data_IF_963418436164
#
_entry.id   IF_963418436164
#
_cell.length_a   1.000
_cell.length_b   1.000
_cell.length_c   1.000
_cell.angle_alpha   90.00
_cell.angle_beta   90.00
_cell.angle_gamma   90.00
#
_symmetry.space_group_name_H-M   'P 1'
#
loop_
_entity.id
_entity.type
_entity.pdbx_description
1 polymer ?
#
# COMPACT_ATOMS: atom_id res chain seq x y z
N UNK A 1 4.80 3.67 53.26
CA UNK A 1 3.83 3.71 52.65
C UNK A 1 4.11 4.28 50.86
N UNK A 2 5.61 4.41 50.89
CA UNK A 2 5.82 5.49 49.40
C UNK A 2 6.80 3.94 48.34
N UNK A 3 6.85 2.92 49.45
CA UNK A 3 7.76 1.33 48.21
C UNK A 3 6.61 0.82 47.55
N UNK A 4 5.14 1.06 47.65
CA UNK A 4 4.13 0.80 46.82
C UNK A 4 3.74 1.32 46.11
N UNK A 5 3.88 2.49 45.83
CA UNK A 5 3.92 3.89 44.81
C UNK A 5 5.21 3.56 43.86
N UNK A 6 6.22 3.30 43.90
CA UNK A 6 7.65 2.83 43.41
C UNK A 6 7.09 1.67 42.39
N UNK A 7 6.91 0.81 43.17
CA UNK A 7 6.53 -0.52 42.16
C UNK A 7 5.63 -0.25 41.31
N UNK A 8 4.59 0.06 41.82
CA UNK A 8 3.44 -0.44 40.90
C UNK A 8 3.58 0.85 39.74
N UNK A 9 4.82 1.83 39.80
CA UNK A 9 5.04 2.97 38.56
C UNK A 9 5.62 1.91 37.20
N UNK A 10 6.74 1.21 38.15
CA UNK A 10 7.37 0.27 37.77
C UNK A 10 7.19 -0.89 36.94
N UNK A 11 6.09 -1.69 37.38
CA UNK A 11 5.12 -2.29 36.91
C UNK A 11 4.34 -2.15 35.80
N UNK A 12 3.30 -0.65 36.11
CA UNK A 12 2.41 0.14 35.29
C UNK A 12 3.90 0.43 34.16
N UNK A 13 4.77 1.15 34.14
CA UNK A 13 5.75 1.31 33.28
C UNK A 13 6.29 -0.13 31.86
N UNK A 14 6.28 -0.80 32.79
CA UNK A 14 6.56 -2.14 32.37
C UNK A 14 6.01 -2.93 31.24
N UNK A 15 5.02 -2.59 32.16
CA UNK A 15 3.20 -3.41 30.85
C UNK A 15 3.07 -2.35 30.08
N UNK A 16 3.11 -0.94 30.26
CA UNK A 16 3.18 0.08 28.97
C UNK A 16 4.19 -0.16 28.32
N UNK A 17 5.42 -0.39 28.32
CA UNK A 17 6.41 -1.15 27.30
C UNK A 17 6.11 -1.48 26.37
N UNK A 18 5.47 -2.70 27.41
CA UNK A 18 5.43 -3.98 26.79
C UNK A 18 4.24 -3.94 25.68
N UNK A 19 3.36 -3.17 25.97
CA UNK A 19 1.69 -3.00 25.41
C UNK A 19 2.10 -2.15 23.88
N UNK A 20 3.30 -1.13 24.21
CA UNK A 20 3.67 -0.57 23.13
C UNK A 20 4.37 -1.88 22.19
N UNK A 21 5.11 -2.27 23.03
CA UNK A 21 5.65 -3.31 21.57
C UNK A 21 5.02 -4.24 20.77
N UNK A 22 3.92 -4.92 21.57
CA UNK A 22 3.03 -5.51 21.21
C UNK A 22 2.34 -4.82 19.71
N UNK A 23 1.60 -3.41 20.23
CA UNK A 23 1.10 -2.92 19.44
C UNK A 23 1.92 -2.46 18.14
N UNK A 24 2.79 -1.91 18.08
CA UNK A 24 4.19 -1.90 16.75
C UNK A 24 4.05 -2.93 16.34
N UNK A 25 4.20 -4.62 16.84
CA UNK A 25 4.42 -5.92 15.70
C UNK A 25 3.30 -6.05 15.04
N UNK A 26 1.65 -5.47 15.90
CA UNK A 26 0.81 -5.53 15.38
C UNK A 26 0.02 -4.95 14.18
N UNK A 27 0.50 -3.27 13.99
CA UNK A 27 0.43 -1.97 13.37
C UNK A 27 1.46 -2.94 11.83
N UNK A 28 2.85 -3.52 12.34
CA UNK A 28 3.42 -3.92 11.48
C UNK A 28 2.82 -4.96 10.47
N UNK A 29 2.24 -5.68 11.21
CA UNK A 29 1.50 -6.81 10.28
C UNK A 29 0.69 -6.36 9.70
N UNK A 30 -0.13 -5.60 10.21
CA UNK A 30 -1.43 -4.49 9.13
C UNK A 30 -0.98 -4.13 8.33
N UNK A 31 0.10 -3.88 8.06
CA UNK A 31 0.90 -3.12 7.18
C UNK A 31 1.44 -4.03 6.46
N UNK A 32 1.89 -5.27 6.41
CA UNK A 32 2.53 -6.44 5.60
C UNK A 32 1.09 -7.05 4.91
N UNK A 33 0.39 -7.13 6.22
CA UNK A 33 -1.15 -7.90 4.74
C UNK A 33 -1.80 -6.94 4.04
N UNK A 34 -1.59 -6.00 4.52
CA UNK A 34 -2.25 -4.33 3.47
C UNK A 34 -0.93 -4.60 2.04
N UNK A 35 0.08 -4.12 2.06
CA UNK A 35 1.37 -4.37 1.49
C UNK A 35 1.01 -5.74 0.37
N UNK A 36 0.59 -6.39 1.36
CA UNK A 36 0.77 -8.19 0.20
C UNK A 36 -0.50 -8.20 -0.21
N UNK A 37 -1.82 -8.16 0.25
CA UNK A 37 -2.86 -7.83 -0.91
C UNK A 37 -2.66 -6.78 -1.84
N UNK A 38 -2.79 -5.81 -1.53
CA UNK A 38 -2.10 -4.91 -2.91
C UNK A 38 -1.15 -5.42 -3.72
N UNK A 39 -0.04 -5.55 -3.26
CA UNK A 39 0.74 -6.72 -4.51
C UNK A 39 0.43 -7.42 -5.03
N UNK A 40 -0.66 -8.65 -4.83
CA UNK A 40 -0.67 -9.43 -4.92
C UNK A 40 -1.74 -9.33 -6.38
N UNK A 41 -2.70 -8.18 -5.73
CA UNK A 41 -3.60 -7.64 -6.93
C UNK A 41 -3.34 -7.09 -7.90
N UNK A 42 -2.21 -6.34 -7.95
CA UNK A 42 -1.60 -5.38 -9.19
C UNK A 42 -0.66 -6.78 -9.75
N UNK A 43 0.36 -7.87 -9.46
CA UNK A 43 1.00 -8.97 -9.62
C UNK A 43 -0.03 -9.83 -10.97
N UNK A 44 -1.53 -10.00 -10.41
CA UNK A 44 -2.51 -10.55 -10.99
C UNK A 44 -2.68 -9.91 -12.31
N UNK A 45 -2.59 -8.45 -12.43
CA UNK A 45 -3.01 -7.60 -13.07
C UNK A 45 -1.68 -7.63 -14.35
N UNK A 46 -1.10 -7.44 -13.51
CA UNK A 46 0.44 -7.86 -14.62
C UNK A 46 0.70 -8.68 -15.32
N UNK A 47 0.55 -9.82 -14.60
CA UNK A 47 0.26 -11.40 -15.22
C UNK A 47 -0.81 -12.08 -16.66
N UNK A 48 -2.14 -10.93 -15.74
CA UNK A 48 -3.01 -10.99 -16.73
C UNK A 48 -2.55 -10.48 -18.25
N UNK A 49 -1.58 -9.18 -17.55
CA UNK A 49 -2.10 -8.36 -18.93
C UNK A 49 -0.57 -8.99 -20.14
N UNK A 50 -0.03 -9.48 -19.55
CA UNK A 50 0.99 -10.53 -20.19
C UNK A 50 0.24 -11.91 -21.05
N UNK A 51 -0.55 -12.07 -20.98
CA UNK A 51 -1.38 -13.73 -21.50
C UNK A 51 -1.56 -13.24 -22.74
N UNK A 52 -1.06 -13.56 -23.73
CA UNK A 52 -1.84 -13.43 -25.52
C UNK A 52 -3.21 -13.54 -25.53
N UNK A 53 -3.37 -12.67 -26.64
CA UNK A 53 -4.93 -12.23 -27.08
C UNK A 53 -5.73 -11.17 -25.93
N UNK A 54 -4.54 -10.54 -24.90
CA UNK A 54 -5.42 -9.43 -24.06
C UNK A 54 -5.11 -8.12 -24.87
N UNK A 55 -5.92 -7.35 -25.30
CA UNK A 55 -5.64 -6.02 -25.46
C UNK A 55 -5.96 -5.25 -24.59
N UNK A 56 -6.68 -5.01 -23.75
CA UNK A 56 -7.05 -4.06 -22.10
C UNK A 56 -7.86 -4.90 -21.43
N UNK A 57 -7.63 -4.37 -20.29
CA UNK A 57 -8.55 -4.65 -19.41
C UNK A 57 -8.67 -3.85 -17.79
N UNK A 58 -9.57 -3.60 -17.05
CA UNK A 58 -9.55 -2.82 -15.73
C UNK A 58 -9.72 -3.62 -14.41
N UNK A 59 -8.66 -3.21 -13.60
CA UNK A 59 -8.44 -3.77 -12.65
C UNK A 59 -8.98 -3.08 -11.08
N UNK A 60 -10.39 -3.85 -10.16
CA UNK A 60 -10.21 -2.84 -9.15
C UNK A 60 -9.41 -3.52 -8.39
N UNK A 61 -8.70 -2.38 -7.41
CA UNK A 61 -7.78 -2.75 -6.39
C UNK A 61 -8.88 -2.26 -5.18
N UNK A 62 -9.12 -3.42 -4.15
CA UNK A 62 -10.24 -2.79 -3.08
C UNK A 62 -8.78 -2.57 -1.73
N UNK A 63 -9.21 -1.33 -1.65
CA UNK A 63 -8.60 -1.62 -0.31
C UNK A 63 -9.09 -1.67 0.98
N UNK A 64 -8.40 -2.39 1.99
CA UNK A 64 -8.94 -3.04 2.73
C UNK A 64 -9.54 -1.63 3.70
N UNK A 65 -10.67 -2.21 3.88
CA UNK A 65 -11.56 -1.35 5.50
C UNK A 65 -11.59 -2.53 6.04
N UNK A 66 -10.42 -3.05 6.86
CA UNK A 66 -10.21 -3.71 7.95
C UNK A 66 -10.44 -2.63 9.17
N UNK A 67 -11.14 -3.15 10.49
CA UNK A 67 -10.64 -2.46 11.11
C UNK A 67 -10.10 -3.13 12.33
N UNK A 68 -8.42 -2.72 12.13
CA UNK A 68 -8.09 -3.53 13.08
C UNK A 68 -8.32 -3.64 14.70
N UNK A 69 -7.81 -3.85 15.43
CA UNK A 69 -8.09 -3.92 16.70
C UNK A 69 -7.41 -2.23 17.68
N UNK A 70 -7.27 -1.25 16.70
CA UNK A 70 -6.90 -0.10 16.53
C UNK A 70 -8.17 1.53 17.07
N UNK A 71 -7.70 1.79 17.78
CA UNK A 71 -9.34 2.77 18.23
C UNK A 71 -8.78 4.14 16.85
N UNK A 72 -8.25 4.35 16.48
CA UNK A 72 -8.32 5.49 14.99
C UNK A 72 -7.08 4.46 14.22
N UNK A 73 -6.94 4.50 13.21
CA UNK A 73 -5.91 4.17 11.93
C UNK A 73 -5.92 4.77 10.51
N UNK A 74 -4.81 5.27 10.15
CA UNK A 74 -4.88 5.82 8.57
C UNK A 74 -3.32 5.16 7.92
N UNK A 75 -3.80 4.90 7.00
CA UNK A 75 -2.96 4.39 5.64
C UNK A 75 -2.98 5.30 4.45
N UNK A 76 -1.74 5.12 3.89
CA UNK A 76 -1.43 5.86 2.31
C UNK A 76 -0.78 4.43 1.40
N UNK A 77 -0.95 4.43 0.17
CA UNK A 77 -0.26 3.48 -0.82
C UNK A 77 -0.29 4.25 -1.28
N UNK A 78 1.00 3.77 -1.75
CA UNK A 78 2.09 4.98 -3.00
C UNK A 78 2.62 3.61 -4.13
N UNK A 79 2.17 3.82 -5.41
CA UNK A 79 2.64 3.35 -6.04
C UNK A 79 3.66 3.87 -7.26
N UNK A 80 4.24 3.22 -7.17
CA UNK A 80 5.41 3.96 -7.92
C UNK A 80 6.43 3.19 -9.05
N UNK A 81 6.84 4.02 -10.08
CA UNK A 81 7.61 2.97 -10.79
C UNK A 81 9.17 3.62 -10.44
N UNK A 82 9.73 2.59 -10.23
CA UNK A 82 11.09 3.06 -9.68
C UNK A 82 11.98 2.45 -11.21
N UNK A 83 12.50 3.06 -11.87
CA UNK A 83 13.46 2.53 -13.09
C UNK A 83 13.15 1.37 -13.85
N UNK A 84 11.36 1.41 -13.86
CA UNK A 84 11.19 0.39 -14.68
C UNK A 84 10.76 -1.02 -13.72
N UNK A 85 10.74 -0.55 -12.54
CA UNK A 85 10.09 -1.63 -11.57
C UNK A 85 8.88 -1.05 -10.77
N UNK A 86 7.81 -1.86 -11.32
CA UNK A 86 6.87 -1.46 -10.05
C UNK A 86 6.77 -1.62 -8.61
N UNK A 87 6.44 -0.56 -7.68
CA UNK A 87 7.09 -0.47 -6.35
C UNK A 87 5.97 -0.06 -5.89
N UNK A 88 5.36 -0.94 -4.64
CA UNK A 88 4.43 0.13 -3.38
C UNK A 88 4.77 -0.25 -2.32
N UNK A 89 4.24 1.23 -2.00
CA UNK A 89 4.88 1.52 -0.67
C UNK A 89 3.44 1.87 0.76
N UNK A 90 3.59 1.53 1.32
CA UNK A 90 2.50 1.32 2.34
C UNK A 90 3.00 2.41 3.53
N UNK A 91 2.38 3.11 4.15
CA UNK A 91 2.59 4.28 5.10
C UNK A 91 1.22 3.78 5.87
N UNK A 92 1.50 3.04 7.51
CA UNK A 92 0.32 2.90 8.02
C UNK A 92 0.53 3.92 9.48
N UNK A 93 -0.47 4.62 10.33
CA UNK A 93 -0.08 4.60 11.46
C UNK A 93 -1.57 4.28 11.57
N UNK A 94 -1.58 4.16 13.79
CA UNK A 94 -2.40 3.74 14.16
C UNK A 94 -2.19 4.28 15.55
N UNK A 95 -3.18 4.04 16.07
CA UNK A 95 -3.84 4.48 17.47
C UNK A 95 -4.49 3.61 18.56
N UNK A 96 -4.15 3.57 19.35
CA UNK A 96 -4.69 2.76 20.54
C UNK A 96 -4.95 3.96 22.08
N UNK A 97 -5.37 3.85 22.87
CA UNK A 97 -5.31 4.75 23.93
C UNK A 97 -4.33 6.16 23.77
N UNK A 98 -3.40 6.46 24.43
CA UNK A 98 -2.21 6.98 24.20
C UNK A 98 -0.94 6.27 23.35
N UNK A 99 -0.98 5.45 23.03
CA UNK A 99 -0.05 4.88 21.89
C UNK A 99 -0.18 4.95 20.70
N UNK A 100 0.91 5.82 19.92
CA UNK A 100 0.43 5.63 18.67
C UNK A 100 1.96 4.63 18.19
N UNK A 101 1.80 3.84 16.34
CA UNK A 101 2.97 2.96 15.70
C UNK A 101 2.62 3.62 14.38
N UNK A 102 3.97 3.93 14.16
CA UNK A 102 4.07 4.45 12.55
C UNK A 102 4.97 3.36 11.62
N UNK A 103 4.42 3.20 10.58
CA UNK A 103 5.05 1.75 9.97
C UNK A 103 5.21 2.26 8.59
N UNK A 104 6.42 2.06 7.70
CA UNK A 104 6.75 2.47 6.61
C UNK A 104 7.49 0.71 5.92
N UNK A 105 6.50 0.77 4.81
CA UNK A 105 6.93 -0.90 3.99
C UNK A 105 7.01 -0.57 2.42
N UNK A 106 7.51 -1.30 2.06
CA UNK A 106 7.70 -1.47 0.47
C UNK A 106 8.12 -2.93 -0.30
N UNK A 107 7.82 -2.76 -1.42
CA UNK A 107 7.86 -4.29 -2.21
C UNK A 107 7.66 -4.27 -3.40
N UNK A 108 8.50 -4.37 -4.03
CA UNK A 108 8.75 -4.95 -5.16
C UNK A 108 7.74 -5.46 -6.00
N UNK A 109 7.09 -5.03 -6.95
CA UNK A 109 5.48 -5.66 -7.43
C UNK A 109 6.28 -6.76 -8.79
N UNK A 110 6.61 -5.88 -10.07
CA UNK A 110 6.66 -6.17 -11.38
C UNK A 110 7.56 -5.89 -11.67
N UNK A 111 8.41 -6.48 -12.80
CA UNK A 111 9.37 -5.52 -13.53
C UNK A 111 8.42 -5.23 -14.96
N UNK A 112 8.32 -3.78 -15.26
CA UNK A 112 7.54 -3.14 -15.77
C UNK A 112 7.84 -3.59 -17.38
N UNK A 113 9.26 -3.42 -17.89
CA UNK A 113 10.20 -3.90 -19.06
C UNK A 113 9.94 -5.70 -19.34
N UNK A 114 9.37 -6.25 -18.65
CA UNK A 114 9.38 -7.71 -18.73
C UNK A 114 7.93 -7.63 -19.51
N UNK A 115 7.43 -6.40 -19.18
CA UNK A 115 5.93 -6.45 -19.89
C UNK A 115 5.81 -6.26 -21.68
N UNK A 116 7.35 -5.75 -22.16
CA UNK A 116 7.33 -5.40 -23.44
C UNK A 116 7.26 -6.65 -23.95
N UNK A 117 6.53 -6.99 -25.27
CA UNK A 117 6.26 -8.15 -25.90
C UNK A 117 7.07 -7.60 -27.25
N UNK A 118 7.65 -8.64 -27.83
CA UNK A 118 7.91 -8.35 -29.45
C UNK A 118 7.66 -7.80 -30.10
N UNK A 119 6.12 -8.01 -30.09
CA UNK A 119 4.97 -7.70 -30.91
C UNK A 119 4.32 -6.09 -29.78
N UNK A 120 4.95 -5.61 -28.77
CA UNK A 120 3.54 -5.10 -28.39
C UNK A 120 4.37 -4.52 -27.14
N UNK A 121 3.82 -3.39 -26.31
CA UNK A 121 4.03 -2.63 -25.19
C UNK A 121 2.72 -2.94 -24.41
N UNK A 122 3.29 -2.63 -22.57
CA UNK A 122 2.13 -2.65 -21.99
C UNK A 122 1.92 -1.55 -20.95
N UNK A 123 0.77 -0.33 -21.18
CA UNK A 123 0.59 0.89 -20.25
C UNK A 123 -0.02 -0.15 -18.88
N UNK A 124 0.03 1.07 -17.85
CA UNK A 124 -0.36 0.20 -16.54
C UNK A 124 -0.62 1.75 -15.84
N UNK A 125 -1.89 2.43 -16.27
CA UNK A 125 -2.72 3.65 -15.15
C UNK A 125 -3.63 3.27 -14.52
N UNK A 126 -3.18 4.15 -13.62
CA UNK A 126 -4.29 4.20 -12.09
C UNK A 126 -4.80 5.27 -12.03
N UNK A 127 -6.18 5.00 -11.02
CA UNK A 127 -6.93 6.54 -10.74
C UNK A 127 -5.99 7.09 -9.97
N UNK A 128 -6.68 8.76 -10.14
CA UNK A 128 -5.79 9.60 -9.02
C UNK A 128 -6.36 9.68 -8.09
N UNK A 129 -5.10 9.78 -7.90
CA UNK A 129 -4.83 9.88 -5.82
C UNK A 129 -5.11 11.15 -5.15
N UNK A 130 -4.79 11.22 -4.13
CA UNK A 130 -4.56 12.16 -2.91
C UNK A 130 -3.30 13.22 -3.45
N UNK A 131 -2.31 12.22 -4.08
CA UNK A 131 -1.07 12.77 -4.72
C UNK A 131 -0.86 12.10 -5.91
N UNK A 132 0.57 12.51 -6.68
CA UNK A 132 0.79 11.67 -8.23
C UNK A 132 1.43 12.83 -8.57
N UNK A 133 2.14 11.81 -9.86
CA UNK A 133 2.80 12.63 -10.88
C UNK A 133 2.62 11.64 -12.21
N UNK A 134 3.09 12.51 -13.57
CA UNK A 134 2.63 11.82 -14.55
C UNK A 134 1.32 11.51 -14.95
N UNK A 135 0.07 12.47 -14.65
CA UNK A 135 -0.65 12.49 -14.99
C UNK A 135 -1.36 12.70 -16.38
N UNK A 136 -2.44 11.89 -17.45
CA UNK A 136 -2.52 11.99 -18.17
C UNK A 136 -3.99 11.87 -18.30
N UNK A 137 -5.00 12.90 -18.68
CA UNK A 137 -5.99 12.71 -18.22
C UNK A 137 -6.84 13.12 -17.05
N UNK A 138 -7.63 11.54 -16.96
CA UNK A 138 -8.13 11.42 -15.45
C UNK A 138 -7.35 10.19 -14.73
N UNK A 139 -5.84 10.10 -15.49
CA UNK A 139 -5.58 8.65 -14.57
C UNK A 139 -3.57 9.16 -14.83
N UNK A 140 -3.72 8.38 -13.83
CA UNK A 140 -1.87 8.33 -13.38
C UNK A 140 -1.28 7.23 -14.78
N UNK A 141 0.51 7.82 -15.29
CA UNK A 141 0.48 6.64 -16.32
C UNK A 141 1.86 6.06 -15.65
N UNK A 142 1.54 4.45 -15.04
CA UNK A 142 2.56 4.49 -14.17
C UNK A 142 3.37 3.21 -14.93
N UNK A 143 3.77 3.19 -16.27
CA UNK A 143 4.23 2.85 -16.99
C UNK A 143 5.73 3.92 -17.02
N UNK A 144 5.63 4.87 -17.11
CA UNK A 144 6.85 6.39 -17.07
C UNK A 144 7.45 6.01 -15.86
N UNK A 145 9.04 6.34 -15.82
CA UNK A 145 9.74 5.74 -14.77
C UNK A 145 9.56 7.57 -13.76
N UNK A 146 9.53 7.06 -12.54
CA UNK A 146 9.54 7.86 -11.60
C UNK A 146 7.71 8.40 -11.34
N UNK A 147 6.84 7.95 -12.42
CA UNK A 147 5.45 8.32 -11.81
C UNK A 147 5.24 7.47 -11.04
N UNK A 148 3.82 7.97 -10.17
CA UNK A 148 3.35 7.47 -9.15
C UNK A 148 2.14 8.29 -8.67
N UNK A 149 1.37 7.53 -7.92
CA UNK A 149 0.16 7.80 -7.06
C UNK A 149 0.43 6.94 -5.70
N UNK A 150 -0.54 8.11 -4.79
CA UNK A 150 -1.09 7.79 -3.59
C UNK A 150 -2.03 8.26 -3.12
N UNK A 151 -2.90 7.18 -2.58
CA UNK A 151 -4.42 6.92 -2.39
C UNK A 151 -4.25 6.09 -0.89
N UNK A 152 -4.53 7.85 0.14
CA UNK A 152 -4.52 7.71 1.33
C UNK A 152 -6.03 7.40 1.43
N UNK A 153 -5.94 6.79 3.54
CA UNK A 153 -7.52 6.31 3.58
C UNK A 153 -7.08 6.97 5.19
N UNK A 154 -8.64 7.61 6.23
CA UNK A 154 -10.06 7.08 5.21
C UNK A 154 -9.72 8.34 3.51
N UNK A 155 -10.88 7.46 2.63
CA UNK A 155 -11.31 8.02 1.37
C UNK A 155 -12.63 7.50 1.15
N UNK A 156 -13.52 8.39 0.55
CA UNK A 156 -14.64 7.66 0.61
C UNK A 156 -14.57 7.22 -0.74
N UNK A 157 -13.67 6.77 -1.67
CA UNK A 157 -13.22 5.71 -2.39
C UNK A 157 -12.49 4.51 -1.72
N UNK A 158 -13.45 3.51 -1.46
CA UNK A 158 -12.98 2.02 -1.48
C UNK A 158 -12.27 0.95 -2.07
N UNK A 159 -12.37 1.59 -2.98
CA UNK A 159 -12.07 0.81 -5.02
C UNK A 159 -11.48 1.69 -5.24
N UNK A 160 -10.17 2.08 -5.75
CA UNK A 160 -9.32 2.09 -6.96
C UNK A 160 -9.40 1.40 -8.30
N UNK A 161 -9.41 2.03 -9.45
CA UNK A 161 -8.59 1.34 -10.13
C UNK A 161 -7.25 1.35 -11.13
N UNK A 162 -7.18 0.18 -11.72
CA UNK A 162 -6.15 0.29 -12.61
C UNK A 162 -6.06 -0.24 -13.65
N UNK A 163 -5.79 0.03 -14.82
CA UNK A 163 -6.13 0.00 -16.10
C UNK A 163 -4.73 -0.39 -16.43
N UNK A 164 -4.99 -1.38 -17.35
CA UNK A 164 -3.50 -2.25 -18.26
C UNK A 164 -4.27 -2.31 -19.84
N UNK A 165 -3.72 -1.58 -20.63
CA UNK A 165 -3.25 -1.66 -21.59
C UNK A 165 -2.67 -1.89 -22.78
N UNK A 166 -2.64 -3.38 -23.61
CA UNK A 166 -1.81 -3.72 -24.20
C UNK A 166 -2.03 -3.38 -25.85
N UNK A 167 -1.21 -2.92 -26.34
CA UNK A 167 -0.92 -2.55 -27.47
C UNK A 167 0.40 -3.54 -28.63
N UNK A 168 -0.05 -3.42 -29.66
CA UNK A 168 0.24 -4.35 -30.81
C UNK A 168 1.42 -3.09 -31.23
#
# INVERSE_FOLDING_TARGET
>A
MAFVGILSVIIAWIVNTQAQIVFEEEAKAAAEALLASVVNQLRVGASTASISGVYSFTQQISLPYYSPPFDAFYYAITIRNEQGVLVVYISFEAYRGRASAYVDISKAVYNISALYKPEGYVQIYADLGESYNCRVGDVVNLTRAGCYVKWAMPSPYTVRKVQFIVGS
#
